data_IF_593577771206
#
_entry.id   IF_593577771206
#
_cell.length_a   1.000
_cell.length_b   1.000
_cell.length_c   1.000
_cell.angle_alpha   90.00
_cell.angle_beta   90.00
_cell.angle_gamma   90.00
#
_symmetry.space_group_name_H-M   'P 1'
#
loop_
_entity.id
_entity.type
_entity.pdbx_description
1 polymer ?
#
# COMPACT_ATOMS: atom_id res chain seq x y z
N UNK A 1 18.17 40.06 2.50
CA UNK A 1 17.75 41.03 2.32
C UNK A 1 17.36 40.16 0.80
N UNK A 2 16.83 40.19 -0.04
CA UNK A 2 16.33 39.27 -1.31
C UNK A 2 16.44 40.54 -2.39
N UNK A 3 17.57 40.18 -2.82
CA UNK A 3 17.57 41.22 -4.59
C UNK A 3 17.13 40.51 -5.72
N UNK A 4 15.80 41.44 -5.60
CA UNK A 4 15.40 40.88 -7.56
C UNK A 4 16.40 40.94 -8.58
N UNK A 5 17.03 39.63 -9.18
CA UNK A 5 17.51 39.75 -10.29
C UNK A 5 16.77 38.49 -11.15
N UNK A 6 15.84 38.31 -11.84
CA UNK A 6 15.70 37.45 -12.46
C UNK A 6 16.74 36.58 -13.77
N UNK A 7 16.56 35.77 -14.09
CA UNK A 7 17.11 35.07 -14.80
C UNK A 7 16.33 33.11 -15.01
N UNK A 8 16.80 33.12 -15.84
CA UNK A 8 16.49 31.58 -16.00
C UNK A 8 18.07 30.65 -16.16
N UNK A 9 17.77 29.71 -15.31
CA UNK A 9 18.89 28.33 -15.70
C UNK A 9 18.50 27.51 -16.60
N UNK A 10 19.09 27.64 -17.86
CA UNK A 10 18.67 26.85 -19.02
C UNK A 10 19.25 25.63 -18.74
N UNK A 11 18.66 24.26 -19.99
CA UNK A 11 19.10 23.38 -19.98
C UNK A 11 19.62 22.51 -18.77
N UNK A 12 19.09 22.90 -17.73
CA UNK A 12 19.46 21.58 -16.24
C UNK A 12 19.50 20.69 -16.71
N UNK A 13 20.46 19.64 -16.34
CA UNK A 13 20.00 17.57 -16.73
C UNK A 13 19.82 17.12 -15.82
N UNK A 14 19.39 15.85 -15.67
CA UNK A 14 18.79 15.28 -14.67
C UNK A 14 19.84 13.48 -14.87
N UNK A 15 21.17 13.07 -14.93
CA UNK A 15 21.35 12.32 -15.98
C UNK A 15 20.87 10.53 -15.31
N UNK A 16 20.40 10.90 -14.08
CA UNK A 16 19.73 9.72 -13.43
C UNK A 16 18.54 9.62 -14.00
N UNK A 17 17.40 10.56 -14.66
CA UNK A 17 16.56 10.24 -15.27
C UNK A 17 16.31 10.19 -16.73
N UNK A 18 17.61 10.85 -17.89
CA UNK A 18 18.05 10.38 -18.68
C UNK A 18 18.30 8.69 -18.94
N UNK A 19 18.97 8.17 -17.95
CA UNK A 19 19.20 6.66 -17.55
C UNK A 19 17.93 5.88 -17.96
N UNK A 20 17.13 6.22 -17.09
CA UNK A 20 15.56 5.46 -16.99
C UNK A 20 14.89 5.80 -18.44
N UNK A 21 15.08 6.53 -19.28
CA UNK A 21 14.26 6.81 -20.52
C UNK A 21 13.47 8.17 -20.08
N UNK A 22 13.29 9.10 -19.07
CA UNK A 22 12.66 9.61 -18.56
C UNK A 22 13.06 10.99 -19.04
N UNK A 23 12.04 12.43 -19.19
CA UNK A 23 12.46 13.79 -19.69
C UNK A 23 13.21 14.43 -18.58
N UNK A 24 14.61 14.90 -19.05
CA UNK A 24 16.13 14.70 -17.94
C UNK A 24 16.42 15.98 -18.25
N UNK A 25 16.08 17.02 -19.02
CA UNK A 25 16.28 18.54 -19.28
C UNK A 25 15.04 19.26 -18.80
N UNK A 26 15.25 20.65 -18.25
CA UNK A 26 14.34 21.28 -18.18
C UNK A 26 15.07 23.25 -17.60
N UNK A 27 14.52 24.29 -18.12
CA UNK A 27 15.01 25.75 -17.83
C UNK A 27 13.76 26.04 -16.20
N UNK A 28 14.66 26.42 -15.31
CA UNK A 28 14.16 26.96 -14.04
C UNK A 28 14.48 28.40 -13.95
N UNK A 29 13.09 28.62 -14.04
CA UNK A 29 13.13 30.46 -13.52
C UNK A 29 13.83 30.88 -12.10
N UNK A 30 14.32 31.71 -11.87
CA UNK A 30 14.83 32.26 -10.81
C UNK A 30 14.77 33.71 -10.11
N UNK A 31 13.76 34.14 -9.76
CA UNK A 31 13.29 35.59 -9.25
C UNK A 31 14.86 36.51 -8.62
N UNK A 32 15.20 35.80 -8.24
CA UNK A 32 16.60 36.36 -7.70
C UNK A 32 17.35 35.69 -6.60
N UNK A 33 17.78 36.17 -5.90
CA UNK A 33 18.90 35.38 -5.00
C UNK A 33 18.59 36.29 -2.89
N UNK A 34 18.72 35.48 -2.25
CA UNK A 34 18.95 35.85 -0.35
C UNK A 34 20.13 36.17 -0.30
N UNK A 35 20.30 37.28 0.30
CA UNK A 35 21.93 37.76 0.98
C UNK A 35 22.01 37.95 1.94
N UNK A 36 22.28 37.54 2.65
CA UNK A 36 22.55 37.78 4.39
C UNK A 36 24.29 37.57 4.83
N UNK A 37 24.13 38.54 5.70
CA UNK A 37 25.35 37.94 6.43
C UNK A 37 25.32 37.32 7.74
N UNK A 38 26.50 36.27 8.04
CA UNK A 38 26.34 35.13 8.52
C UNK A 38 27.92 35.17 9.26
N UNK A 39 27.68 35.10 10.79
CA UNK A 39 29.27 34.87 11.48
C UNK A 39 29.61 33.60 11.75
N UNK A 40 31.05 33.17 12.32
CA UNK A 40 30.77 32.07 12.51
C UNK A 40 29.84 31.68 13.88
N UNK A 41 29.28 30.48 14.43
CA UNK A 41 28.39 29.62 15.16
C UNK A 41 26.75 30.92 15.11
N UNK A 42 26.70 31.87 14.05
CA UNK A 42 24.99 32.02 13.95
C UNK A 42 24.60 30.96 13.39
N UNK A 43 23.22 31.10 13.55
CA UNK A 43 22.07 30.02 12.69
C UNK A 43 21.64 31.45 12.25
N UNK A 44 20.73 30.92 10.73
CA UNK A 44 19.80 31.37 10.16
C UNK A 44 18.84 30.45 9.90
N UNK A 45 17.49 30.88 10.56
CA UNK A 45 16.04 30.24 9.81
C UNK A 45 15.37 31.02 9.04
N UNK A 46 15.39 29.94 7.56
CA UNK A 46 14.47 30.17 6.28
C UNK A 46 13.13 29.55 6.43
N UNK A 47 12.29 30.23 6.18
CA UNK A 47 10.93 29.65 5.86
C UNK A 47 10.30 29.54 4.59
N UNK A 48 9.94 28.62 3.92
CA UNK A 48 9.06 28.61 2.89
C UNK A 48 7.74 28.39 3.11
N UNK A 49 6.83 28.63 2.64
CA UNK A 49 5.06 28.89 2.97
C UNK A 49 4.03 29.25 1.99
N UNK A 50 2.95 28.16 1.87
CA UNK A 50 2.13 28.71 0.51
C UNK A 50 1.36 30.08 1.20
N UNK A 51 1.33 30.23 2.31
CA UNK A 51 0.38 31.63 2.97
C UNK A 51 1.95 31.98 3.76
N UNK A 52 1.03 33.20 3.61
CA UNK A 52 1.58 34.57 4.34
C UNK A 52 2.81 34.37 5.82
N UNK A 53 3.34 34.22 5.83
CA UNK A 53 3.85 34.22 7.26
C UNK A 53 4.87 35.18 8.20
N UNK A 54 4.61 35.24 9.57
CA UNK A 54 5.46 36.25 9.84
C UNK A 54 7.23 36.09 10.16
N UNK A 55 8.25 36.51 9.71
CA UNK A 55 9.20 36.61 9.88
C UNK A 55 9.82 36.43 11.69
N UNK A 56 8.89 37.11 12.20
CA UNK A 56 8.90 37.01 14.24
C UNK A 56 8.71 35.78 14.65
N UNK A 57 9.67 34.92 14.87
CA UNK A 57 9.40 34.03 15.86
C UNK A 57 9.58 32.45 15.09
N UNK A 58 10.53 32.63 13.71
CA UNK A 58 10.83 31.71 13.12
C UNK A 58 12.19 30.44 13.72
N UNK A 59 12.83 31.58 14.78
CA UNK A 59 13.45 30.59 15.67
C UNK A 59 12.76 29.58 16.34
N UNK A 60 11.97 29.98 16.82
CA UNK A 60 11.11 29.68 18.13
C UNK A 60 10.01 27.87 17.45
N UNK A 61 9.38 28.38 15.87
CA UNK A 61 9.06 28.03 15.28
C UNK A 61 9.71 26.04 15.29
N UNK A 62 11.15 26.73 14.61
CA UNK A 62 12.24 25.79 13.72
C UNK A 62 12.46 24.78 15.29
N UNK A 63 12.33 25.58 16.68
CA UNK A 63 13.07 24.84 17.67
C UNK A 63 11.95 23.93 17.96
N UNK A 64 10.34 24.28 18.02
CA UNK A 64 9.42 23.82 18.33
C UNK A 64 9.60 22.30 17.38
N UNK A 65 9.67 22.65 16.33
CA UNK A 65 9.77 21.26 15.33
C UNK A 65 10.70 20.23 15.40
N UNK A 66 11.98 21.07 16.05
CA UNK A 66 13.22 19.86 16.30
C UNK A 66 12.32 19.28 17.45
N UNK A 67 11.56 19.81 18.30
CA UNK A 67 12.07 19.02 19.96
C UNK A 67 10.41 18.12 19.87
N UNK A 68 9.53 18.63 18.90
CA UNK A 68 8.82 17.24 17.91
C UNK A 68 9.07 15.71 17.46
N UNK A 69 10.12 15.97 17.30
CA UNK A 69 10.50 14.65 16.43
C UNK A 69 11.73 13.73 17.32
N UNK A 70 11.59 12.69 16.81
CA UNK A 70 12.61 11.76 17.71
C UNK A 70 13.86 12.10 17.16
N UNK A 71 15.25 12.57 18.24
CA UNK A 71 16.29 12.37 18.39
C UNK A 71 17.29 11.68 17.55
N UNK A 72 18.04 12.10 16.88
CA UNK A 72 18.48 11.02 15.36
C UNK A 72 19.96 10.64 16.06
N UNK A 73 20.07 9.53 17.15
CA UNK A 73 20.60 9.28 17.72
C UNK A 73 20.99 7.38 17.35
N UNK A 74 20.13 7.01 16.85
CA UNK A 74 20.24 6.00 16.36
C UNK A 74 19.35 5.65 15.15
N UNK A 75 19.59 4.17 14.68
CA UNK A 75 18.65 3.95 13.49
C UNK A 75 17.15 3.73 13.56
N UNK A 76 17.12 3.17 14.62
CA UNK A 76 15.47 3.13 14.82
C UNK A 76 15.08 4.65 14.69
N UNK A 77 15.48 5.55 15.82
CA UNK A 77 15.00 6.78 15.28
C UNK A 77 15.31 7.84 14.16
N UNK A 78 15.53 7.54 13.04
CA UNK A 78 15.93 7.61 11.90
C UNK A 78 14.76 6.80 11.83
N UNK A 79 14.60 5.67 11.19
CA UNK A 79 13.35 4.91 10.91
C UNK A 79 12.19 5.43 11.20
N UNK A 80 11.57 5.95 12.60
CA UNK A 80 10.96 6.65 12.56
C UNK A 80 10.61 8.39 12.31
N UNK A 81 11.47 8.98 12.27
CA UNK A 81 11.28 9.97 11.75
C UNK A 81 10.67 9.85 9.81
N UNK A 82 11.20 8.81 9.53
CA UNK A 82 11.32 8.89 8.28
C UNK A 82 10.18 8.21 7.90
N UNK A 83 9.37 7.43 8.94
CA UNK A 83 8.20 7.27 8.93
C UNK A 83 6.91 8.52 8.47
N UNK A 84 7.66 9.23 10.18
CA UNK A 84 6.31 10.43 10.07
C UNK A 84 6.30 11.39 8.52
N UNK A 85 7.31 11.53 8.22
CA UNK A 85 7.29 12.00 6.44
C UNK A 85 6.21 11.66 5.66
N UNK A 86 6.03 10.36 5.58
CA UNK A 86 4.91 9.92 4.83
C UNK A 86 3.12 10.33 5.38
N UNK A 87 3.53 10.98 6.89
CA UNK A 87 1.96 11.02 7.19
C UNK A 87 1.51 12.31 6.72
N UNK A 88 0.59 12.45 6.06
CA UNK A 88 -0.22 13.57 5.40
C UNK A 88 -1.94 13.64 5.90
N UNK A 89 -1.88 15.21 6.36
CA UNK A 89 -2.87 15.74 6.55
C UNK A 89 -3.76 16.44 6.31
N UNK A 90 -5.09 16.77 5.58
CA UNK A 90 -5.17 17.41 4.02
C UNK A 90 -6.78 18.53 5.13
N UNK A 91 -7.33 17.56 5.77
CA UNK A 91 -8.45 18.25 6.61
C UNK A 91 -8.22 18.05 7.79
N UNK A 92 -8.76 18.48 9.10
CA UNK A 92 -8.55 18.20 10.73
C UNK A 92 -8.69 16.93 10.90
N UNK A 93 -9.63 16.02 10.24
CA UNK A 93 -10.11 14.82 10.81
C UNK A 93 -9.59 13.55 9.90
N UNK A 94 -9.09 13.85 8.86
CA UNK A 94 -8.72 13.34 7.50
C UNK A 94 -7.01 13.16 7.93
N UNK A 95 -6.19 11.73 7.54
CA UNK A 95 -5.43 11.22 7.95
C UNK A 95 -5.22 10.55 6.60
N UNK A 96 -3.81 10.53 6.09
CA UNK A 96 -3.63 9.91 5.10
C UNK A 96 -2.18 9.36 4.97
N UNK A 97 -1.76 8.23 4.20
CA UNK A 97 -0.43 8.09 3.85
C UNK A 97 0.04 8.46 2.65
N UNK A 98 0.86 9.08 2.24
CA UNK A 98 1.63 9.05 1.14
C UNK A 98 2.60 8.26 0.39
N UNK A 99 2.29 7.81 -1.11
CA UNK A 99 2.79 6.71 -1.19
C UNK A 99 3.95 6.91 -1.87
N UNK A 100 4.42 8.44 -2.35
CA UNK A 100 6.25 8.31 -2.14
C UNK A 100 6.51 10.30 -3.18
N UNK A 101 7.48 10.89 -2.54
CA UNK A 101 7.57 12.14 -2.48
C UNK A 101 8.31 12.57 -3.97
N UNK A 102 7.81 13.20 -4.42
CA UNK A 102 6.95 14.19 -4.43
C UNK A 102 5.47 13.85 -5.59
N UNK A 103 6.08 13.38 -6.26
CA UNK A 103 5.38 12.52 -7.29
C UNK A 103 4.18 11.79 -7.09
N UNK A 104 4.07 10.81 -6.25
CA UNK A 104 2.66 10.22 -5.76
C UNK A 104 1.92 10.67 -4.99
N UNK A 105 0.59 10.51 -4.83
CA UNK A 105 -0.26 11.30 -4.25
C UNK A 105 -0.29 10.12 -3.31
N UNK A 106 -1.85 9.83 -2.33
CA UNK A 106 -2.31 9.13 -1.70
C UNK A 106 -2.75 7.84 -1.98
N UNK A 107 -2.23 6.53 -2.74
CA UNK A 107 -2.85 5.21 -3.57
C UNK A 107 -3.19 4.59 -2.12
N UNK A 108 -4.28 3.66 -2.34
CA UNK A 108 -5.19 2.77 -1.66
C UNK A 108 -4.13 1.26 -1.38
N UNK A 109 -3.86 0.87 -2.32
CA UNK A 109 -2.74 -0.06 -2.38
C UNK A 109 -1.35 0.06 -1.35
N UNK A 110 -0.71 1.57 -1.81
CA UNK A 110 0.48 1.71 -0.78
C UNK A 110 -0.37 1.99 0.41
N UNK A 111 -1.22 2.93 0.41
CA UNK A 111 -2.06 2.66 2.24
C UNK A 111 -1.64 1.40 2.84
N UNK A 112 -2.77 0.57 2.62
CA UNK A 112 -2.96 -0.43 3.40
C UNK A 112 -1.43 -1.40 3.38
N UNK A 113 -0.69 -1.25 2.24
CA UNK A 113 0.27 -2.49 2.41
C UNK A 113 1.54 -1.69 3.48
N UNK A 114 1.45 -0.05 3.41
CA UNK A 114 2.63 0.60 4.48
C UNK A 114 2.18 1.01 5.64
N UNK A 115 0.63 0.88 5.88
CA UNK A 115 0.15 1.49 7.15
C UNK A 115 0.93 0.74 8.51
N UNK A 116 0.78 -0.88 8.76
CA UNK A 116 0.93 -1.24 9.45
C UNK A 116 2.44 -0.73 10.25
N UNK A 117 2.94 -0.89 9.05
CA UNK A 117 4.53 -0.94 9.07
C UNK A 117 4.82 0.48 9.64
N UNK A 118 4.21 1.68 9.41
CA UNK A 118 4.27 3.45 9.56
C UNK A 118 3.47 3.46 10.67
N UNK A 119 2.91 3.16 11.37
CA UNK A 119 1.92 3.61 12.53
C UNK A 119 1.93 2.55 13.64
N UNK A 120 1.79 0.94 13.63
CA UNK A 120 1.61 -0.23 14.77
C UNK A 120 3.39 -0.16 15.00
N UNK A 121 4.04 -0.26 13.88
CA UNK A 121 5.70 -0.48 14.57
C UNK A 121 6.43 0.14 15.04
N UNK A 122 5.44 1.66 15.13
CA UNK A 122 6.29 2.64 15.91
C UNK A 122 5.42 3.39 17.02
N UNK A 123 4.49 2.47 17.70
CA UNK A 123 3.86 3.12 18.77
C UNK A 123 2.36 3.86 18.26
N UNK A 124 2.21 4.37 17.02
CA UNK A 124 1.26 5.14 16.44
C UNK A 124 0.20 4.42 16.50
N UNK A 125 -0.73 3.67 17.07
CA UNK A 125 -1.70 3.08 17.00
C UNK A 125 -3.23 4.19 16.69
N UNK A 126 -3.15 5.33 17.20
CA UNK A 126 -4.37 6.37 17.09
C UNK A 126 -4.10 6.89 15.75
N UNK A 127 -3.04 6.63 15.08
CA UNK A 127 -2.88 7.48 13.42
C UNK A 127 -3.32 6.29 12.81
N UNK A 128 -2.90 4.93 12.57
CA UNK A 128 -3.28 3.76 12.31
C UNK A 128 -4.57 3.88 12.10
N UNK A 129 -5.44 4.03 13.20
CA UNK A 129 -6.77 4.12 13.56
C UNK A 129 -7.82 5.48 12.62
N UNK A 130 -7.32 6.47 12.48
CA UNK A 130 -7.38 7.85 11.56
C UNK A 130 -6.83 7.50 10.23
N UNK A 131 -6.51 6.34 9.99
CA UNK A 131 -6.04 6.64 8.40
C UNK A 131 -7.00 5.91 8.02
N UNK A 132 -6.99 4.77 8.84
CA UNK A 132 -8.77 3.68 8.53
C UNK A 132 -10.09 4.00 8.50
N UNK A 133 -10.28 5.10 9.38
CA UNK A 133 -11.45 6.00 9.47
C UNK A 133 -11.20 6.44 7.86
N UNK A 134 -10.62 7.19 7.35
CA UNK A 134 -10.71 7.83 6.13
C UNK A 134 -10.78 6.84 4.77
N UNK A 135 -9.71 5.96 5.02
CA UNK A 135 -10.11 4.82 3.83
C UNK A 135 -10.95 3.71 3.62
N UNK A 136 -12.16 3.34 5.03
CA UNK A 136 -13.32 2.84 5.38
C UNK A 136 -14.30 3.39 4.83
N UNK A 137 -14.28 5.10 4.87
CA UNK A 137 -15.20 6.27 4.10
C UNK A 137 -15.16 5.53 2.72
N UNK A 138 -13.79 5.92 2.03
CA UNK A 138 -14.05 5.74 0.75
C UNK A 138 -13.70 4.27 0.06
N UNK A 139 -13.77 3.30 1.13
CA UNK A 139 -14.29 1.72 0.23
C UNK A 139 -15.36 1.60 0.52
N UNK A 140 -15.96 2.04 1.08
CA UNK A 140 -17.87 2.20 1.34
C UNK A 140 -18.15 2.80 0.42
N UNK A 141 -17.70 4.09 0.04
CA UNK A 141 -18.37 5.22 -1.24
C UNK A 141 -17.73 4.09 -2.64
N UNK A 142 -17.08 3.81 -2.48
CA UNK A 142 -16.25 2.67 -3.65
C UNK A 142 -17.67 1.44 -3.67
N UNK A 143 -17.61 0.48 -3.17
CA UNK A 143 -18.33 -0.62 -2.72
C UNK A 143 -19.95 -0.34 -3.27
N UNK A 144 -20.36 0.97 -2.64
CA UNK A 144 -21.40 1.73 -3.20
C UNK A 144 -22.07 2.65 -4.67
N UNK A 145 -20.97 2.36 -5.61
CA UNK A 145 -20.96 3.17 -6.92
C UNK A 145 -21.05 4.66 -6.52
N UNK A 146 -20.59 5.10 -5.55
CA UNK A 146 -20.72 6.48 -4.90
C UNK A 146 -19.41 7.13 -5.66
N UNK A 147 -19.26 8.58 -5.51
CA UNK A 147 -18.26 9.37 -5.72
C UNK A 147 -17.06 9.59 -4.84
N UNK A 148 -15.92 9.17 -4.79
CA UNK A 148 -15.09 9.35 -3.50
C UNK A 148 -15.18 10.94 -2.94
N UNK A 149 -14.89 11.06 -1.45
CA UNK A 149 -15.15 12.30 -0.86
C UNK A 149 -13.85 12.70 -0.60
N UNK A 150 -12.94 11.08 -0.04
CA UNK A 150 -11.97 10.84 0.44
C UNK A 150 -10.66 10.67 -1.15
N UNK A 151 -9.41 11.87 -0.62
CA UNK A 151 -8.35 11.74 -1.85
C UNK A 151 -7.46 10.51 -1.69
N UNK A 152 -8.53 9.62 -1.62
CA UNK A 152 -7.26 8.04 -1.83
C UNK A 152 -7.43 7.41 -3.35
N UNK A 153 -6.47 7.62 -4.40
CA UNK A 153 -6.42 7.20 -5.26
C UNK A 153 -6.41 5.96 -5.70
N UNK A 154 -7.13 5.03 -6.95
CA UNK A 154 -6.96 3.69 -7.55
C UNK A 154 -7.51 2.58 -6.10
N UNK A 155 -8.82 3.24 -6.21
CA UNK A 155 -8.90 2.11 -5.09
C UNK A 155 -9.99 0.89 -5.55
N UNK A 156 -10.19 1.07 -6.77
CA UNK A 156 -10.79 -0.09 -7.68
C UNK A 156 -9.83 -0.91 -7.83
N UNK A 157 -8.26 -0.84 -7.41
CA UNK A 157 -7.51 -1.71 -7.83
C UNK A 157 -7.67 -3.10 -7.45
N UNK A 158 -7.95 -4.11 -8.44
CA UNK A 158 -8.27 -5.84 -7.72
C UNK A 158 -8.16 -6.17 -6.53
N UNK A 159 -6.85 -5.68 -6.08
CA UNK A 159 -5.98 -6.11 -4.53
C UNK A 159 -6.26 -5.51 -3.39
N UNK A 160 -6.70 -3.81 -3.68
CA UNK A 160 -6.59 -3.30 -2.75
C UNK A 160 -7.85 -3.63 -1.49
N UNK A 161 -8.89 -4.56 -1.76
CA UNK A 161 -10.06 -4.98 -0.87
C UNK A 161 -9.17 -5.76 0.52
N UNK A 162 -8.20 -6.66 0.08
CA UNK A 162 -7.52 -7.81 0.19
C UNK A 162 -6.43 -6.97 1.02
N UNK A 163 -5.74 -6.06 0.85
CA UNK A 163 -4.62 -5.72 1.55
C UNK A 163 -5.28 -4.57 2.68
N UNK A 164 -6.70 -4.26 2.86
CA UNK A 164 -6.76 -4.37 3.92
C UNK A 164 -7.74 -4.79 4.66
N UNK A 165 -7.95 -5.91 3.81
CA UNK A 165 -8.26 -6.89 5.22
C UNK A 165 -6.89 -7.73 5.87
N UNK A 166 -5.83 -7.70 5.18
CA UNK A 166 -3.96 -7.70 5.67
C UNK A 166 -4.18 -6.60 6.64
N UNK A 167 -4.24 -4.80 6.20
CA UNK A 167 -3.59 -4.44 7.45
C UNK A 167 -4.38 -4.59 8.66
N UNK A 168 -6.13 -4.87 8.54
CA UNK A 168 -6.68 -4.97 9.42
C UNK A 168 -6.18 -6.59 10.56
N UNK A 169 -5.74 -7.63 9.94
CA UNK A 169 -5.28 -8.40 10.19
C UNK A 169 -3.47 -8.29 11.10
N UNK A 170 -3.07 -7.13 10.89
CA UNK A 170 -2.17 -6.37 11.59
C UNK A 170 -2.51 -5.85 12.62
N UNK A 171 -3.55 -5.25 12.02
CA UNK A 171 -3.97 -4.51 13.70
C UNK A 171 -4.84 -5.49 14.34
N UNK A 172 -5.09 -6.14 14.69
CA UNK A 172 -6.06 -7.60 14.88
C UNK A 172 -4.60 -8.34 16.09
N UNK A 173 -3.51 -8.26 15.34
CA UNK A 173 -2.33 -8.71 16.53
C UNK A 173 -1.64 -7.68 17.27
N UNK A 174 -1.73 -6.38 17.10
CA UNK A 174 -1.33 -5.26 17.73
C UNK A 174 -2.24 -4.85 18.97
N UNK A 175 -3.50 -4.89 18.47
CA UNK A 175 -4.42 -4.15 19.93
C UNK A 175 -5.18 -4.72 19.93
N UNK A 176 -5.36 -6.71 19.23
CA UNK A 176 -5.97 -7.93 20.23
C UNK A 176 -7.56 -8.00 19.48
N UNK A 177 -7.80 -8.87 19.36
CA UNK A 177 -8.84 -9.64 18.50
C UNK A 177 -10.21 -9.03 19.02
N UNK A 178 -10.43 -8.78 20.12
CA UNK A 178 -11.92 -8.06 20.66
C UNK A 178 -11.69 -6.62 19.75
N UNK A 179 -10.75 -5.67 20.33
CA UNK A 179 -10.65 -4.10 19.76
C UNK A 179 -10.98 -4.12 18.54
N UNK A 180 -9.96 -4.97 17.31
CA UNK A 180 -10.46 -5.48 15.82
C UNK A 180 -12.08 -5.00 15.70
N UNK A 181 -12.64 -6.70 16.16
CA UNK A 181 -13.67 -6.84 15.80
C UNK A 181 -14.81 -5.47 15.84
N UNK A 182 -14.58 -5.00 17.28
CA UNK A 182 -15.75 -4.05 17.36
C UNK A 182 -15.36 -2.76 16.39
N UNK A 183 -14.23 -2.28 16.32
CA UNK A 183 -13.19 -1.03 14.91
C UNK A 183 -13.76 -1.71 13.72
N UNK A 184 -13.76 -3.09 13.48
CA UNK A 184 -13.26 -3.19 11.91
C UNK A 184 -14.02 -4.59 11.32
N UNK A 185 -15.04 -5.55 12.67
CA UNK A 185 -15.59 -6.85 12.28
C UNK A 185 -16.70 -6.52 11.07
N UNK A 186 -17.43 -5.22 10.91
CA UNK A 186 -18.14 -5.77 9.97
C UNK A 186 -17.62 -4.89 8.74
N UNK A 187 -16.75 -4.37 8.54
CA UNK A 187 -15.95 -4.10 7.55
C UNK A 187 -15.05 -4.99 6.51
N UNK A 188 -14.83 -6.41 7.29
CA UNK A 188 -14.67 -7.90 7.37
C UNK A 188 -15.12 -8.48 6.24
N UNK A 189 -16.28 -8.23 6.89
CA UNK A 189 -17.39 -9.00 6.34
C UNK A 189 -18.10 -8.67 5.22
N UNK A 190 -18.37 -6.80 5.23
CA UNK A 190 -18.74 -6.45 4.41
C UNK A 190 -17.84 -6.52 2.64
N UNK A 191 -16.36 -6.50 2.67
CA UNK A 191 -15.60 -6.60 1.95
C UNK A 191 -15.58 -8.36 1.19
N UNK A 192 -15.83 -9.16 2.26
CA UNK A 192 -15.29 -10.85 1.80
C UNK A 192 -17.04 -10.68 1.40
N UNK A 193 -18.15 -10.42 1.44
CA UNK A 193 -19.27 -10.54 0.85
C UNK A 193 -19.36 -9.77 -0.76
N UNK A 194 -19.04 -8.75 -0.66
CA UNK A 194 -18.54 -7.94 -1.91
C UNK A 194 -17.91 -8.73 -3.08
N UNK A 195 -16.93 -9.48 -2.59
CA UNK A 195 -15.67 -9.96 -3.52
C UNK A 195 -16.82 -11.45 -3.76
N UNK A 196 -17.43 -11.94 -3.13
CA UNK A 196 -18.07 -13.42 -2.95
C UNK A 196 -19.37 -13.13 -4.13
N UNK A 197 -20.31 -11.89 -4.20
CA UNK A 197 -21.32 -11.66 -4.95
C UNK A 197 -20.81 -11.01 -5.93
N UNK A 198 -19.52 -10.60 -6.13
CA UNK A 198 -18.98 -10.80 -7.87
C UNK A 198 -19.07 -9.41 -7.64
N UNK A 199 -19.05 -8.57 -7.18
CA UNK A 199 -19.35 -6.82 -7.39
C UNK A 199 -18.51 -6.13 -7.70
N UNK A 200 -17.32 -6.43 -7.38
CA UNK A 200 -15.75 -5.80 -8.10
C UNK A 200 -16.07 -5.53 -9.55
N UNK A 201 -15.59 -4.14 -9.84
CA UNK A 201 -15.55 -4.05 -11.37
C UNK A 201 -14.46 -5.14 -12.01
N UNK A 202 -12.85 -5.29 -11.11
CA UNK A 202 -12.17 -5.99 -12.15
C UNK A 202 -11.36 -7.41 -10.85
N UNK A 203 -12.49 -7.51 -10.45
CA UNK A 203 -11.98 -9.50 -9.72
C UNK A 203 -13.31 -10.14 -9.62
N UNK A 204 -13.15 -11.18 -10.28
CA UNK A 204 -14.19 -12.37 -10.08
C UNK A 204 -13.70 -13.66 -9.56
N UNK A 205 -14.44 -13.86 -8.21
CA UNK A 205 -14.90 -15.14 -7.60
C UNK A 205 -14.82 -16.54 -8.72
N UNK A 206 -14.49 -17.54 -8.93
CA UNK A 206 -14.76 -18.31 -10.07
C UNK A 206 -15.26 -19.43 -9.34
N UNK A 207 -15.82 -20.48 -10.00
CA UNK A 207 -16.57 -21.18 -9.30
C UNK A 207 -15.18 -22.59 -8.37
N UNK A 208 -13.73 -22.41 -9.08
CA UNK A 208 -12.94 -23.31 -8.34
C UNK A 208 -12.32 -22.66 -7.47
N UNK A 209 -13.71 -21.17 -6.44
CA UNK A 209 -12.70 -20.67 -5.51
C UNK A 209 -11.68 -19.79 -5.57
N UNK A 210 -10.99 -19.87 -7.02
CA UNK A 210 -9.98 -18.69 -7.01
C UNK A 210 -10.56 -16.77 -7.77
N UNK A 211 -9.40 -16.32 -7.58
CA UNK A 211 -9.62 -14.71 -7.89
C UNK A 211 -9.07 -14.54 -9.40
N UNK A 212 -9.96 -14.24 -10.47
CA UNK A 212 -9.68 -13.86 -12.03
C UNK A 212 -9.47 -12.27 -11.76
N UNK A 213 -8.41 -11.73 -12.26
CA UNK A 213 -8.70 -10.14 -13.18
C UNK A 213 -7.67 -10.53 -14.78
N UNK A 214 -8.60 -9.33 -15.18
CA UNK A 214 -7.92 -9.00 -16.77
C UNK A 214 -7.22 -8.03 -16.70
N UNK A 215 -6.13 -8.22 -17.02
CA UNK A 215 -4.82 -7.61 -17.04
C UNK A 215 -4.02 -7.34 -18.39
N UNK A 216 -4.84 -7.62 -19.52
CA UNK A 216 -4.39 -7.56 -20.93
C UNK A 216 -4.31 -6.06 -21.41
N UNK A 217 -4.90 -5.08 -21.28
CA UNK A 217 -5.27 -3.87 -21.48
C UNK A 217 -4.60 -2.96 -20.84
N UNK A 218 -5.42 -3.17 -19.28
CA UNK A 218 -5.08 -2.34 -17.95
C UNK A 218 -4.00 -3.53 -17.14
N UNK A 219 -2.52 -2.63 -16.74
CA UNK A 219 -2.14 -3.00 -15.61
C UNK A 219 -3.27 -2.94 -13.80
N UNK A 220 -3.26 -4.33 -13.73
CA UNK A 220 -3.84 -4.80 -12.21
C UNK A 220 -3.38 -4.82 -11.20
N UNK A 221 -2.23 -5.00 -10.82
CA UNK A 221 -1.32 -5.42 -10.24
C UNK A 221 -0.12 -4.43 -9.76
N UNK A 222 0.52 -4.75 -9.04
CA UNK A 222 1.75 -3.80 -8.31
C UNK A 222 2.52 -3.46 -9.33
N UNK A 223 3.14 -4.35 -9.98
CA UNK A 223 3.51 -4.34 -11.66
C UNK A 223 2.67 -3.32 -12.85
N UNK A 224 2.63 -2.18 -12.30
CA UNK A 224 2.10 -1.21 -13.08
C UNK A 224 2.30 -0.32 -14.36
N UNK A 225 3.73 -1.12 -14.45
CA UNK A 225 4.34 -0.04 -15.21
C UNK A 225 3.92 -0.22 -16.66
N UNK A 226 3.65 0.84 -17.56
CA UNK A 226 3.30 0.82 -18.94
C UNK A 226 4.28 1.50 -20.21
N UNK A 227 3.77 1.08 -21.34
CA UNK A 227 4.97 1.28 -22.39
C UNK A 227 3.78 1.70 -23.45
N UNK A 228 3.59 2.68 -24.25
CA UNK A 228 2.98 2.75 -25.07
C UNK A 228 1.12 3.32 -24.94
N UNK A 229 1.09 3.09 -23.60
CA UNK A 229 -0.55 2.92 -22.86
C UNK A 229 -0.82 1.90 -22.21
N UNK A 230 -0.13 0.18 -22.61
CA UNK A 230 -0.05 -0.84 -22.38
C UNK A 230 0.98 -1.66 -21.42
N UNK A 231 0.55 -2.65 -20.04
CA UNK A 231 1.32 -3.08 -19.34
C UNK A 231 2.41 -3.90 -19.83
N UNK A 232 3.43 -3.62 -19.26
CA UNK A 232 4.78 -4.28 -19.45
C UNK A 232 4.87 -5.27 -19.59
N UNK A 233 4.10 -5.74 -18.25
CA UNK A 233 3.88 -7.48 -17.91
C UNK A 233 2.47 -7.00 -17.58
N UNK A 234 1.67 -7.99 -18.61
CA UNK A 234 0.16 -8.02 -18.91
C UNK A 234 -0.27 -9.29 -17.90
N UNK A 235 0.04 -8.78 -16.32
CA UNK A 235 -0.80 -10.01 -16.15
C UNK A 235 -2.58 -10.57 -15.65
N UNK A 236 -2.56 -11.21 -16.71
CA UNK A 236 -4.19 -12.24 -16.56
C UNK A 236 -4.24 -12.96 -15.82
N UNK A 237 -5.48 -13.91 -15.56
CA UNK A 237 -6.02 -14.76 -15.19
C UNK A 237 -5.75 -14.81 -13.66
N UNK A 238 -5.71 -16.08 -12.68
CA UNK A 238 -5.34 -16.20 -11.56
C UNK A 238 -4.19 -15.82 -11.25
N UNK A 239 -4.22 -14.79 -10.43
CA UNK A 239 -2.53 -13.98 -9.85
C UNK A 239 -2.22 -14.51 -8.58
N UNK A 240 -1.07 -14.62 -8.60
CA UNK A 240 -0.49 -15.55 -7.26
C UNK A 240 -0.79 -15.10 -6.19
N UNK A 241 -0.11 -13.41 -6.07
CA UNK A 241 -0.45 -13.13 -4.58
C UNK A 241 -2.00 -12.68 -4.72
N UNK A 242 -2.88 -12.52 -5.12
CA UNK A 242 -3.91 -12.11 -5.52
C UNK A 242 -4.84 -13.82 -4.36
N UNK A 243 -4.55 -14.51 -5.24
CA UNK A 243 -5.16 -15.97 -4.19
C UNK A 243 -4.54 -16.09 -3.27
N UNK A 244 -2.98 -15.80 -2.93
CA UNK A 244 -2.73 -16.15 -1.77
C UNK A 244 -3.21 -14.76 -1.00
N UNK A 245 -3.45 -13.67 -1.10
CA UNK A 245 -3.83 -12.81 0.08
C UNK A 245 -5.67 -13.05 0.26
N UNK A 246 -6.41 -13.83 -0.59
CA UNK A 246 -7.75 -14.14 -0.74
C UNK A 246 -7.64 -15.35 0.38
N UNK A 247 -6.92 -16.64 0.28
CA UNK A 247 -6.77 -17.63 0.80
C UNK A 247 -6.71 -16.74 2.78
N UNK A 248 -5.72 -15.71 2.98
CA UNK A 248 -5.55 -15.74 3.94
C UNK A 248 -6.89 -14.89 4.49
N UNK A 249 -7.46 -14.34 3.51
CA UNK A 249 -8.24 -13.32 4.14
C UNK A 249 -9.79 -14.14 4.33
N UNK A 250 -10.06 -15.24 4.24
CA UNK A 250 -10.87 -16.35 4.63
C UNK A 250 -10.11 -17.02 5.49
N UNK A 251 -9.32 -17.28 5.83
CA UNK A 251 -8.85 -18.17 6.92
C UNK A 251 -8.70 -16.81 7.84
N UNK A 252 -8.58 -15.69 8.08
CA UNK A 252 -9.08 -14.68 9.25
C UNK A 252 -10.14 -14.33 9.41
N UNK A 253 -10.89 -13.91 8.41
CA UNK A 253 -12.57 -14.07 8.49
C UNK A 253 -13.25 -14.70 9.47
N UNK A 254 -12.47 -16.24 8.99
CA UNK A 254 -13.37 -17.37 9.28
C UNK A 254 -12.42 -17.38 10.84
N UNK A 255 -11.83 -17.66 11.13
CA UNK A 255 -10.88 -17.09 12.69
C UNK A 255 -12.11 -16.29 13.17
N UNK A 256 -12.39 -14.73 12.61
CA UNK A 256 -12.65 -13.96 13.56
C UNK A 256 -14.08 -13.55 14.44
N UNK A 257 -14.96 -14.68 12.37
CA UNK A 257 -16.38 -15.10 12.93
C UNK A 257 -16.69 -16.14 13.80
N UNK A 258 -15.70 -16.90 14.15
CA UNK A 258 -15.39 -17.96 15.03
C UNK A 258 -15.22 -17.58 16.57
N UNK A 259 -14.09 -16.39 16.75
CA UNK A 259 -14.23 -15.96 18.25
C UNK A 259 -15.27 -15.09 18.67
N UNK A 260 -15.79 -14.79 18.00
CA UNK A 260 -17.52 -13.76 18.31
C UNK A 260 -18.86 -14.02 18.03
N UNK A 261 -18.46 -15.50 17.81
CA UNK A 261 -19.87 -16.08 18.05
C UNK A 261 -20.70 -16.02 16.67
N UNK A 262 -20.04 -16.16 15.50
CA UNK A 262 -20.85 -15.53 14.64
C UNK A 262 -20.42 -17.60 13.31
N UNK A 263 -20.83 -18.44 14.15
CA UNK A 263 -20.60 -19.86 13.35
C UNK A 263 -21.24 -19.94 12.05
N UNK A 264 -21.68 -19.45 11.54
CA UNK A 264 -22.54 -19.27 10.19
C UNK A 264 -21.80 -18.64 8.88
N UNK A 265 -21.39 -17.27 9.31
CA UNK A 265 -20.30 -17.24 8.67
C UNK A 265 -18.71 -17.98 9.00
N UNK A 266 -18.35 -18.21 10.09
CA UNK A 266 -17.09 -19.02 10.38
C UNK A 266 -17.08 -20.04 9.47
N UNK A 267 -18.22 -21.25 9.45
CA UNK A 267 -18.27 -22.17 8.32
C UNK A 267 -18.01 -21.72 6.56
N UNK A 268 -18.96 -20.95 6.12
CA UNK A 268 -19.04 -20.18 4.80
C UNK A 268 -17.26 -19.74 4.57
N UNK A 269 -17.05 -18.64 5.60
CA UNK A 269 -15.81 -18.57 4.64
C UNK A 269 -14.54 -19.47 5.03
N UNK A 270 -14.73 -20.52 6.17
CA UNK A 270 -13.73 -21.75 6.07
C UNK A 270 -14.24 -22.73 4.50
N UNK A 271 -15.24 -22.97 4.46
CA UNK A 271 -15.70 -24.20 2.92
C UNK A 271 -14.66 -23.16 2.01
N UNK A 272 -15.37 -21.74 1.95
CA UNK A 272 -14.54 -20.81 0.92
C UNK A 272 -12.86 -20.82 0.95
N UNK A 273 -12.56 -20.73 1.96
CA UNK A 273 -10.66 -21.21 1.76
C UNK A 273 -10.75 -22.62 1.65
N UNK A 274 -11.20 -23.50 2.07
CA UNK A 274 -10.54 -25.11 1.45
C UNK A 274 -10.73 -25.45 0.29
N UNK A 275 -11.87 -24.34 -0.55
CA UNK A 275 -12.22 -24.40 -2.03
C UNK A 275 -10.79 -23.98 -2.68
N UNK A 276 -10.66 -22.67 -2.33
CA UNK A 276 -9.38 -21.87 -2.64
C UNK A 276 -8.09 -22.33 -2.52
N UNK A 277 -7.98 -22.70 -1.18
CA UNK A 277 -6.63 -23.42 -0.44
C UNK A 277 -6.00 -24.79 -1.60
N UNK A 278 -7.05 -26.01 -2.10
CA UNK A 278 -7.17 -27.29 -2.49
C UNK A 278 -6.97 -26.20 -4.45
N UNK A 279 -7.32 -25.81 -4.96
CA UNK A 279 -7.17 -25.19 -6.15
C UNK A 279 -6.43 -24.10 -6.27
N UNK A 280 -5.40 -23.75 -5.22
CA UNK A 280 -4.25 -22.87 -5.25
C UNK A 280 -3.21 -23.78 -5.74
N UNK A 281 -2.89 -24.62 -4.49
CA UNK A 281 -1.86 -25.46 -4.79
C UNK A 281 -2.57 -26.40 -6.43
N UNK A 282 -3.23 -27.01 -6.84
CA UNK A 282 -3.34 -27.33 -8.14
C UNK A 282 -3.08 -26.41 -9.12
N UNK A 283 -3.38 -25.25 -9.07
CA UNK A 283 -3.09 -24.21 -10.04
C UNK A 283 -1.41 -23.66 -10.23
N UNK A 284 -1.45 -23.49 -9.08
CA UNK A 284 -0.33 -22.48 -8.77
C UNK A 284 1.29 -23.47 -8.86
N UNK A 285 1.49 -24.53 -7.79
CA UNK A 285 2.37 -25.39 -7.66
C UNK A 285 2.79 -26.33 -8.98
N UNK A 286 4.20 -25.91 -9.38
CA UNK A 286 4.54 -26.47 -10.61
C UNK A 286 5.50 -27.74 -10.41
N UNK A 287 5.92 -28.12 -11.07
CA UNK A 287 7.07 -29.60 -10.92
C UNK A 287 8.02 -29.25 -10.60
N UNK A 288 8.52 -27.98 -10.28
CA UNK A 288 9.64 -27.60 -10.14
C UNK A 288 9.59 -27.08 -8.56
N UNK A 289 8.40 -27.08 -7.74
CA UNK A 289 8.14 -27.04 -6.47
C UNK A 289 7.88 -25.86 -6.13
N UNK A 290 7.77 -24.51 -7.36
CA UNK A 290 7.69 -23.61 -7.23
C UNK A 290 6.16 -22.83 -7.41
N UNK A 291 6.14 -21.48 -7.48
CA UNK A 291 4.60 -20.99 -8.09
C UNK A 291 4.90 -20.59 -9.57
N UNK A 292 3.73 -20.89 -10.35
CA UNK A 292 3.67 -19.54 -11.15
C UNK A 292 3.09 -18.82 -10.77
N UNK A 293 3.54 -17.26 -11.49
CA UNK A 293 3.25 -16.01 -11.25
C UNK A 293 1.79 -15.53 -11.77
N UNK A 294 1.57 -16.10 -12.68
CA UNK A 294 -0.26 -16.17 -12.85
C UNK A 294 -0.47 -17.26 -13.97
N UNK A 295 -1.99 -17.94 -14.14
CA UNK A 295 -1.98 -18.93 -14.91
C UNK A 295 -3.50 -18.28 -15.26
N UNK A 296 -3.17 -18.12 -16.55
CA UNK A 296 -4.56 -17.52 -17.94
C UNK A 296 -5.52 -18.94 -17.94
N UNK A 297 -6.84 -19.14 -17.81
CA UNK A 297 -7.63 -19.77 -17.72
C UNK A 297 -7.30 -20.58 -19.29
N UNK A 298 -7.80 -22.15 -19.07
CA UNK A 298 -6.98 -23.11 -20.49
C UNK A 298 -5.61 -23.18 -20.47
N UNK A 299 -4.92 -23.16 -18.91
CA UNK A 299 -3.46 -23.85 -19.03
C UNK A 299 -2.28 -23.11 -20.34
N UNK A 300 -2.23 -21.65 -19.46
CA UNK A 300 -1.49 -20.66 -19.82
C UNK A 300 -0.62 -20.31 -18.63
N UNK A 301 0.09 -21.37 -18.38
CA UNK A 301 1.13 -20.58 -16.82
C UNK A 301 2.10 -19.61 -17.62
N UNK A 302 2.14 -18.99 -16.35
CA UNK A 302 3.61 -17.89 -16.66
C UNK A 302 4.70 -18.34 -15.20
N UNK A 303 6.11 -18.98 -15.94
CA UNK A 303 7.14 -19.66 -15.64
C UNK A 303 7.67 -18.28 -15.22
N UNK A 304 7.88 -17.51 -14.92
CA UNK A 304 8.48 -16.40 -14.67
C UNK A 304 9.25 -16.69 -12.94
N UNK A 305 10.40 -16.80 -12.41
CA UNK A 305 10.61 -16.62 -11.44
C UNK A 305 10.19 -15.24 -10.90
N UNK A 306 9.59 -14.93 -10.31
CA UNK A 306 8.80 -13.53 -9.63
C UNK A 306 8.90 -13.44 -8.14
N UNK A 307 9.26 -12.26 -7.30
CA UNK A 307 9.14 -12.57 -5.94
C UNK A 307 7.56 -12.79 -5.47
N UNK A 308 6.41 -12.43 -5.93
CA UNK A 308 5.19 -12.19 -6.16
C UNK A 308 4.65 -14.09 -5.22
N UNK A 309 5.79 -14.97 -5.60
CA UNK A 309 5.09 -15.90 -4.98
C UNK A 309 5.02 -15.89 -3.26
N UNK A 310 6.27 -14.95 -3.13
CA UNK A 310 6.55 -15.37 -1.68
C UNK A 310 5.37 -15.10 -0.55
N UNK A 311 4.35 -14.26 -1.41
CA UNK A 311 3.15 -14.27 -0.35
C UNK A 311 2.55 -14.97 0.04
N UNK A 312 2.65 -16.34 -0.70
CA UNK A 312 2.17 -17.46 -0.34
C UNK A 312 2.39 -18.33 0.86
N UNK A 313 3.68 -17.80 1.25
CA UNK A 313 4.72 -18.70 2.26
C UNK A 313 4.96 -16.85 3.52
N UNK A 314 4.89 -15.74 2.99
CA UNK A 314 4.93 -15.07 4.42
C UNK A 314 3.67 -13.98 4.83
N UNK A 315 2.50 -14.72 4.32
CA UNK A 315 1.05 -14.22 5.29
C UNK A 315 0.74 -15.39 6.38
N UNK A 316 -0.15 -15.16 7.38
CA UNK A 316 -0.19 -16.11 8.31
C UNK A 316 -0.97 -17.21 7.84
N UNK A 317 -1.92 -17.03 7.11
CA UNK A 317 -2.28 -18.38 6.47
C UNK A 317 -1.75 -18.61 4.94
N UNK A 318 -1.14 -19.62 4.98
CA UNK A 318 -0.95 -20.37 3.73
C UNK A 318 -1.59 -21.28 3.22
N UNK A 319 -1.79 -21.63 1.95
CA UNK A 319 -2.09 -22.80 1.53
C UNK A 319 -1.33 -24.11 1.18
N UNK A 320 -0.21 -23.84 1.48
CA UNK A 320 0.74 -24.66 1.32
C UNK A 320 1.58 -25.18 1.94
N UNK A 321 1.84 -26.25 2.06
CA UNK A 321 2.56 -27.47 2.98
C UNK A 321 3.93 -26.69 2.89
N UNK A 322 4.16 -26.88 4.60
CA UNK A 322 5.99 -26.50 5.04
C UNK A 322 6.75 -26.77 4.21
N UNK A 323 7.44 -27.80 3.16
CA UNK A 323 7.83 -28.67 2.22
C UNK A 323 7.84 -27.70 1.36
N UNK A 324 6.15 -27.47 0.66
CA UNK A 324 6.51 -26.44 -0.48
C UNK A 324 6.09 -25.10 -0.15
N UNK A 325 6.43 -24.59 0.85
CA UNK A 325 6.84 -23.31 1.41
C UNK A 325 8.35 -23.31 1.39
N UNK A 326 9.23 -24.02 1.89
CA UNK A 326 10.05 -24.17 1.74
C UNK A 326 11.01 -24.20 0.31
N UNK A 327 10.15 -24.93 -0.06
CA UNK A 327 10.72 -24.71 -1.89
C UNK A 327 10.56 -23.63 -2.75
N UNK A 328 9.86 -23.08 -2.48
CA UNK A 328 9.64 -21.63 -2.67
C UNK A 328 10.28 -20.42 -2.36
N UNK A 329 10.35 -20.54 -0.92
CA UNK A 329 11.69 -19.32 -0.65
C UNK A 329 12.64 -19.89 -1.42
N UNK A 330 13.11 -21.28 -0.92
CA UNK A 330 14.91 -21.66 -1.56
C UNK A 330 14.72 -20.86 -3.33
N UNK A 331 14.13 -20.99 -4.21
CA UNK A 331 14.10 -20.09 -5.58
C UNK A 331 13.91 -18.53 -5.25
N UNK A 332 13.26 -17.96 -4.26
CA UNK A 332 13.19 -16.38 -3.99
C UNK A 332 14.49 -16.32 -3.59
N UNK A 333 15.52 -16.80 -3.02
CA UNK A 333 16.55 -16.61 -2.56
C UNK A 333 18.00 -16.91 -3.26
N UNK A 334 17.58 -17.28 -4.26
CA UNK A 334 18.38 -17.61 -4.98
C UNK A 334 18.84 -16.78 -6.46
#
# INVERSE_FOLDING_TARGET
EFVFQPDWYRGVEYPKEQERGYASNEDLYVPGYFEMDIKKGESIVFSASTTACKTTGLKKLFQEEVDERSPRDNFFHCLVNAAHQFHNRTKKDERYILAGYPWFKCRARDTFISLPGLTLSIEEEDYFELVMETAMRALYEFMAGKPLTAKIYEIDQPDVLLWCVWAVQQYAKHAGREKCNRKYGKLLYDVLHYIKDNRHPNLKLCENGLLYSEGKEKAVTWMNSTAGGRPVVPRTGYIVEFNALWYNALKFCASMAADFGDATEASDFEQMATLCGKSFVETFVNEYGYLFDYVEPKDNPDWSVRPNMIFAVALDYSPLTPAQQKAVLDVCTR
#
